data_IF_895100647771
#
_entry.id   IF_895100647771
#
_cell.length_a   1.000
_cell.length_b   1.000
_cell.length_c   1.000
_cell.angle_alpha   90.00
_cell.angle_beta   90.00
_cell.angle_gamma   90.00
#
_symmetry.space_group_name_H-M   'P 1'
#
loop_
_entity.id
_entity.type
_entity.pdbx_description
1 polymer ?
#
# COMPACT_ATOMS: atom_id res chain seq x y z
N UNK A 1 63.31 -10.11 41.61
CA UNK A 1 62.06 -10.00 42.64
C UNK A 1 61.13 -9.54 41.68
N UNK A 2 59.64 -10.82 42.21
CA UNK A 2 58.69 -9.73 41.86
C UNK A 2 58.24 -9.03 41.01
N UNK A 3 56.57 -9.17 40.81
CA UNK A 3 56.03 -9.31 39.58
C UNK A 3 54.70 -8.80 39.17
N UNK A 4 54.68 -8.64 38.11
CA UNK A 4 52.97 -8.91 37.41
C UNK A 4 52.45 -7.43 37.39
N UNK A 5 51.79 -7.22 36.18
CA UNK A 5 50.58 -6.77 35.83
C UNK A 5 50.42 -6.10 34.33
N UNK A 6 49.55 -6.21 33.52
CA UNK A 6 48.25 -6.81 32.85
C UNK A 6 47.97 -6.29 31.06
N UNK A 7 47.21 -7.59 30.93
CA UNK A 7 46.76 -7.39 29.37
C UNK A 7 46.11 -6.48 29.38
N UNK A 8 45.76 -5.56 27.96
CA UNK A 8 44.67 -5.48 27.53
C UNK A 8 45.13 -4.57 26.04
N UNK A 9 44.37 -4.36 25.03
CA UNK A 9 43.65 -5.14 24.31
C UNK A 9 43.65 -5.05 22.85
N UNK A 10 43.44 -5.50 21.75
CA UNK A 10 43.59 -5.17 20.08
C UNK A 10 42.39 -5.29 20.25
N UNK A 11 41.88 -4.04 19.63
CA UNK A 11 40.42 -3.80 18.68
C UNK A 11 40.58 -2.71 17.93
N UNK A 12 40.94 -2.87 16.39
CA UNK A 12 40.70 -2.31 15.45
C UNK A 12 39.26 -2.53 15.29
N UNK A 13 38.48 -0.96 15.10
CA UNK A 13 37.42 -1.23 14.60
C UNK A 13 37.27 -0.17 13.79
N UNK A 14 37.05 -0.10 12.08
CA UNK A 14 36.61 1.09 11.46
C UNK A 14 35.08 0.79 11.70
N UNK A 15 34.83 2.02 11.54
CA UNK A 15 32.79 2.14 11.50
C UNK A 15 33.04 2.96 10.28
N UNK A 16 32.63 2.36 9.40
CA UNK A 16 31.71 3.70 7.90
C UNK A 16 30.38 3.06 8.05
N UNK A 17 29.54 4.14 8.79
CA UNK A 17 28.15 4.23 8.40
C UNK A 17 27.84 5.70 8.87
N UNK A 18 27.04 6.41 7.83
CA UNK A 18 25.96 6.64 7.72
C UNK A 18 26.23 7.68 6.55
N UNK A 19 25.41 7.14 5.02
CA UNK A 19 25.57 7.83 3.98
C UNK A 19 23.92 7.55 3.49
N UNK A 20 22.73 8.29 3.86
CA UNK A 20 21.29 8.22 3.45
C UNK A 20 21.08 9.99 3.89
N UNK A 21 21.78 10.34 3.02
CA UNK A 21 20.80 11.86 3.22
C UNK A 21 19.87 11.61 1.83
N UNK A 22 18.53 12.10 2.76
CA UNK A 22 17.63 12.01 1.93
C UNK A 22 16.48 11.37 0.92
N UNK A 23 15.51 10.43 1.43
CA UNK A 23 14.63 9.84 0.86
C UNK A 23 13.88 10.89 -0.03
N UNK A 24 13.57 10.22 -1.16
CA UNK A 24 12.68 11.29 -1.89
C UNK A 24 10.94 11.55 -1.46
N UNK A 25 10.68 12.56 -1.26
CA UNK A 25 9.87 13.27 -1.40
C UNK A 25 9.56 13.76 -2.78
N UNK A 26 9.47 12.49 -3.54
CA UNK A 26 8.42 12.75 -4.78
C UNK A 26 7.26 13.71 -4.07
N UNK A 27 7.05 14.84 -4.78
CA UNK A 27 5.94 15.66 -4.56
C UNK A 27 4.55 14.75 -5.77
N UNK A 28 3.70 14.13 -5.00
CA UNK A 28 2.63 14.02 -5.52
C UNK A 28 1.85 15.31 -6.12
N UNK A 29 1.83 15.10 -7.34
CA UNK A 29 1.47 16.57 -7.80
C UNK A 29 0.04 17.05 -7.62
N UNK A 30 0.04 18.09 -7.88
CA UNK A 30 -1.19 18.90 -7.87
C UNK A 30 -2.50 18.34 -8.43
N UNK A 31 -3.26 17.77 -7.62
CA UNK A 31 -4.42 16.65 -8.21
C UNK A 31 -5.74 18.13 -7.84
N UNK A 32 -6.13 18.63 -8.66
CA UNK A 32 -7.35 19.15 -8.98
C UNK A 32 -8.65 18.18 -8.01
N UNK A 33 -8.86 19.26 -7.09
CA UNK A 33 -10.26 18.74 -6.29
C UNK A 33 -11.26 18.83 -7.05
N UNK A 34 -11.80 17.53 -7.78
CA UNK A 34 -12.84 16.97 -8.19
C UNK A 34 -13.23 15.76 -7.04
N UNK A 35 -14.33 16.00 -6.83
CA UNK A 35 -14.66 15.44 -5.51
C UNK A 35 -14.67 13.98 -5.78
N UNK A 36 -13.58 13.33 -4.58
CA UNK A 36 -13.15 12.50 -4.52
C UNK A 36 -13.95 11.16 -4.47
N UNK A 37 -13.71 10.39 -5.59
CA UNK A 37 -13.67 9.40 -6.41
C UNK A 37 -12.53 8.07 -5.59
N UNK A 38 -13.61 7.21 -5.34
CA UNK A 38 -12.26 6.12 -4.61
C UNK A 38 -11.19 5.64 -5.61
N UNK A 39 -10.08 6.07 -5.47
CA UNK A 39 -8.59 5.59 -6.28
C UNK A 39 -8.49 4.08 -6.30
N UNK A 40 -7.51 3.77 -6.93
CA UNK A 40 -6.99 2.60 -6.95
C UNK A 40 -5.75 2.60 -6.72
N UNK A 41 -4.92 2.06 -5.58
CA UNK A 41 -3.39 1.76 -5.35
C UNK A 41 -2.74 0.25 -5.56
N UNK A 42 -1.62 0.03 -5.85
CA UNK A 42 -0.48 -0.93 -6.57
C UNK A 42 -0.06 -0.71 -5.53
N UNK A 43 -0.08 -2.20 -4.58
CA UNK A 43 0.55 -3.20 -3.61
C UNK A 43 0.92 -4.30 -3.96
N UNK A 44 2.28 -4.22 -4.49
CA UNK A 44 3.17 -5.39 -5.13
C UNK A 44 2.17 -6.08 -6.41
N UNK A 45 1.36 -7.21 -6.84
CA UNK A 45 0.93 -7.70 -7.37
C UNK A 45 -0.50 -7.28 -7.47
N UNK A 46 -1.14 -6.89 -6.15
CA UNK A 46 -2.31 -6.33 -5.65
C UNK A 46 -2.78 -5.25 -6.05
N UNK A 47 -3.95 -4.73 -6.40
CA UNK A 47 -5.02 -3.53 -6.37
C UNK A 47 -5.58 -3.38 -5.53
N UNK A 48 -5.63 -2.75 -4.80
CA UNK A 48 -6.49 -1.91 -3.68
C UNK A 48 -7.58 -0.75 -3.96
N UNK A 49 -8.73 -0.83 -3.94
CA UNK A 49 -9.45 0.14 -3.77
C UNK A 49 -9.42 1.40 -2.43
N UNK A 50 -8.79 2.31 -2.83
CA UNK A 50 -9.43 3.07 -1.42
C UNK A 50 -9.53 4.67 -1.55
N UNK A 51 -9.76 5.41 -1.10
CA UNK A 51 -10.16 7.08 -0.63
C UNK A 51 -8.49 7.58 -1.16
N UNK A 52 -7.89 7.16 -0.31
CA UNK A 52 -6.45 7.57 0.08
C UNK A 52 -5.07 6.39 -0.21
N UNK A 53 -3.72 6.82 -0.68
CA UNK A 53 -2.89 5.85 -0.60
C UNK A 53 -2.62 5.08 0.74
N UNK A 54 -2.72 5.93 2.49
CA UNK A 54 -2.78 5.65 3.21
C UNK A 54 -3.54 4.75 3.65
N UNK A 55 -4.79 4.71 3.49
CA UNK A 55 -5.94 3.63 3.31
C UNK A 55 -5.62 2.35 3.07
N UNK A 56 -5.20 2.87 1.68
CA UNK A 56 -4.60 1.64 0.75
C UNK A 56 -3.59 0.49 1.80
N UNK A 57 -2.73 0.82 2.40
CA UNK A 57 -1.27 0.70 3.16
C UNK A 57 -2.08 -0.45 4.30
N UNK A 58 -2.87 0.51 5.21
CA UNK A 58 -3.70 0.12 6.40
C UNK A 58 -4.27 -1.27 5.77
N UNK A 59 -4.97 -1.38 4.86
CA UNK A 59 -5.81 -1.95 4.26
C UNK A 59 -5.38 -3.65 4.22
N UNK A 60 -3.75 -3.15 3.71
CA UNK A 60 -3.03 -4.51 3.28
C UNK A 60 -2.63 -5.09 4.15
N UNK A 61 -1.78 -4.32 5.37
CA UNK A 61 -1.13 -4.53 6.37
C UNK A 61 -1.90 -5.59 7.39
N UNK A 62 -3.32 -4.83 7.48
CA UNK A 62 -4.55 -5.19 8.68
C UNK A 62 -4.69 -6.64 8.18
N UNK A 63 -5.38 -6.16 7.24
CA UNK A 63 -5.97 -7.82 6.26
C UNK A 63 -4.79 -9.03 5.75
N UNK A 64 -4.09 -8.87 4.87
CA UNK A 64 -3.70 -9.35 4.10
C UNK A 64 -1.76 -9.65 5.06
N UNK A 65 -1.58 -9.20 5.93
CA UNK A 65 -0.29 -9.25 6.65
C UNK A 65 0.61 -9.31 6.33
N UNK A 66 1.05 -8.53 4.95
CA UNK A 66 2.17 -8.72 4.03
C UNK A 66 3.00 -7.23 4.68
N UNK A 67 4.50 -7.06 4.27
CA UNK A 67 5.22 -6.14 4.45
C UNK A 67 4.86 -5.12 2.96
N UNK A 68 4.61 -3.95 3.69
CA UNK A 68 4.66 -2.85 2.22
C UNK A 68 5.86 -2.58 1.35
N UNK A 69 6.04 -2.52 0.00
CA UNK A 69 6.49 -1.86 -0.99
C UNK A 69 6.74 -0.42 -0.69
N UNK A 70 8.41 -0.36 -1.03
CA UNK A 70 9.10 1.31 -0.37
C UNK A 70 8.18 2.21 -1.55
N UNK A 71 7.46 1.97 -3.01
CA UNK A 71 6.82 2.25 -3.43
C UNK A 71 5.55 1.83 -3.65
N UNK A 72 4.37 2.99 -3.82
CA UNK A 72 2.99 2.64 -3.79
C UNK A 72 2.13 3.32 -4.96
N UNK A 73 2.02 3.12 -5.85
CA UNK A 73 1.36 3.27 -7.29
C UNK A 73 0.21 3.64 -7.34
N UNK A 74 -0.29 5.05 -7.55
CA UNK A 74 -2.07 5.12 -8.12
C UNK A 74 -2.36 4.26 -9.49
N UNK A 75 -3.13 3.69 -9.41
CA UNK A 75 -3.18 3.09 -10.85
C UNK A 75 -4.46 3.79 -11.72
N UNK A 76 -3.85 3.63 -12.95
CA UNK A 76 -5.07 4.80 -13.71
C UNK A 76 -6.43 3.72 -14.42
N UNK A 77 -7.99 4.41 -13.21
CA UNK A 77 -9.10 3.96 -14.29
C UNK A 77 -9.06 3.08 -15.23
N UNK A 78 -8.77 2.98 -16.00
CA UNK A 78 -9.20 2.33 -17.47
C UNK A 78 -8.08 1.25 -17.83
N UNK A 79 -7.17 0.84 -16.47
CA UNK A 79 -6.84 -0.34 -16.41
C UNK A 79 -7.22 -1.72 -15.98
N UNK A 80 -6.40 -2.54 -16.88
CA UNK A 80 -7.06 -3.51 -16.63
C UNK A 80 -6.16 -4.45 -15.49
N UNK A 81 -7.27 -5.41 -14.65
CA UNK A 81 -7.06 -6.01 -13.83
C UNK A 81 -7.96 -7.67 -13.47
N UNK A 82 -6.85 -8.39 -13.61
CA UNK A 82 -7.75 -9.82 -13.05
C UNK A 82 -8.23 -9.76 -11.73
N UNK A 83 -9.82 -10.21 -12.22
CA UNK A 83 -9.99 -10.40 -10.85
C UNK A 83 -10.34 -11.95 -10.25
N UNK A 84 -10.39 -12.27 -9.21
CA UNK A 84 -10.62 -13.29 -8.08
C UNK A 84 -10.86 -14.57 -9.28
N UNK A 85 -12.17 -14.26 -10.46
CA UNK A 85 -13.22 -14.93 -10.20
C UNK A 85 -12.17 -15.34 -12.11
N UNK A 86 -11.19 -15.33 -11.96
CA UNK A 86 -10.22 -15.29 -13.39
C UNK A 86 -10.75 -14.21 -14.87
N UNK A 87 -12.29 -13.47 -14.67
CA UNK A 87 -12.25 -12.05 -15.82
C UNK A 87 -11.32 -10.95 -15.48
N UNK A 88 -10.97 -10.21 -16.91
CA UNK A 88 -10.39 -9.57 -16.64
C UNK A 88 -11.26 -8.27 -16.67
N UNK A 89 -11.26 -7.72 -15.49
CA UNK A 89 -11.74 -5.68 -15.63
C UNK A 89 -11.28 -4.82 -15.47
N UNK A 90 -11.78 -3.59 -16.02
CA UNK A 90 -10.88 -2.51 -16.09
C UNK A 90 -11.52 -1.90 -14.27
N UNK A 91 -10.09 -1.77 -13.76
CA UNK A 91 -10.36 -0.60 -12.43
C UNK A 91 -11.53 0.04 -12.24
N UNK A 92 -11.76 1.16 -12.73
CA UNK A 92 -13.57 1.77 -13.04
C UNK A 92 -14.60 0.54 -12.59
N UNK A 93 -14.31 -0.46 -13.32
CA UNK A 93 -15.92 -1.49 -13.53
C UNK A 93 -15.77 -2.31 -12.32
N UNK A 94 -14.75 -2.51 -12.02
CA UNK A 94 -14.60 -3.39 -10.54
C UNK A 94 -15.26 -2.06 -9.28
N UNK A 95 -14.56 -1.45 -9.06
CA UNK A 95 -14.70 -0.28 -8.22
C UNK A 95 -16.20 0.12 -8.04
N UNK A 96 -16.75 0.10 -8.84
CA UNK A 96 -18.64 0.56 -8.89
C UNK A 96 -19.43 -0.35 -8.92
N UNK A 97 -18.72 -2.19 -9.16
CA UNK A 97 -19.39 -3.21 -9.29
C UNK A 97 -19.49 -3.71 -7.54
N UNK A 98 -18.72 -3.26 -7.00
CA UNK A 98 -18.50 -3.76 -5.37
C UNK A 98 -18.62 -2.43 -4.62
N UNK A 99 -19.00 -1.00 -5.16
CA UNK A 99 -19.99 0.07 -4.50
C UNK A 99 -21.14 -0.29 -5.04
N UNK A 100 -22.03 -0.91 -6.35
CA UNK A 100 -23.16 -1.49 -6.47
C UNK A 100 -23.82 -2.18 -5.10
N UNK A 101 -23.12 -3.10 -5.36
CA UNK A 101 -23.27 -4.42 -4.24
C UNK A 101 -23.15 -3.51 -2.78
N UNK A 102 -22.71 -3.15 -2.44
CA UNK A 102 -21.99 -2.31 -0.92
C UNK A 102 -23.81 -1.54 -0.74
N UNK A 103 -23.77 -0.67 -1.69
CA UNK A 103 -25.35 0.38 -1.69
C UNK A 103 -26.77 -0.16 -1.77
N UNK A 104 -26.58 -1.65 -2.40
CA UNK A 104 -27.50 -2.33 -2.39
C UNK A 104 -27.71 -3.14 -1.09
N UNK A 105 -26.65 -3.81 -0.27
CA UNK A 105 -26.99 -3.60 0.99
C UNK A 105 -27.48 -2.90 1.94
N UNK A 106 -26.93 -1.45 1.43
CA UNK A 106 -27.69 -0.82 2.25
C UNK A 106 -29.13 0.04 2.33
N UNK A 107 -29.59 0.03 0.94
CA UNK A 107 -30.70 -0.49 0.94
C UNK A 107 -31.42 -1.61 1.95
N UNK A 108 -31.38 -2.33 1.76
CA UNK A 108 -31.63 -3.80 2.43
C UNK A 108 -31.66 -3.45 3.65
N UNK A 109 -31.28 -1.86 4.40
CA UNK A 109 -31.24 -1.76 5.45
C UNK A 109 -29.77 -2.71 6.32
N UNK A 110 -28.96 -3.44 5.83
CA UNK A 110 -28.01 -4.12 6.38
C UNK A 110 -26.77 -2.87 6.21
N UNK A 111 -26.53 -3.11 7.56
CA UNK A 111 -25.27 -1.89 8.02
C UNK A 111 -23.62 -2.55 7.34
N UNK A 112 -23.23 -1.65 6.62
CA UNK A 112 -22.21 -1.72 5.55
C UNK A 112 -21.39 -0.82 5.09
N UNK A 113 -20.16 -0.72 5.17
CA UNK A 113 -19.19 0.67 5.28
C UNK A 113 -18.90 0.72 3.79
N UNK A 114 -19.51 1.37 3.01
CA UNK A 114 -19.65 1.96 1.47
C UNK A 114 -17.72 2.39 0.96
N UNK A 115 -17.31 2.91 1.82
CA UNK A 115 -15.65 3.86 1.79
C UNK A 115 -14.60 2.61 2.33
N UNK A 116 -15.16 1.54 3.00
CA UNK A 116 -14.21 0.72 3.18
C UNK A 116 -13.40 0.30 2.15
N UNK A 117 -11.61 -0.05 2.20
CA UNK A 117 -10.66 -0.10 1.00
C UNK A 117 -11.36 -1.68 0.64
N UNK A 118 -10.95 -2.09 -0.06
CA UNK A 118 -11.10 -3.51 -0.82
C UNK A 118 -9.87 -4.07 -1.82
N UNK A 119 -9.98 -5.46 -2.44
CA UNK A 119 -9.11 -6.11 -3.29
C UNK A 119 -10.00 -5.85 -4.69
N UNK A 120 -9.56 -5.17 -5.64
CA UNK A 120 -10.01 -5.11 -6.97
C UNK A 120 -9.73 -5.89 -7.76
N UNK A 121 -8.20 -6.71 -7.36
CA UNK A 121 -7.78 -7.67 -7.95
C UNK A 121 -6.19 -7.65 -8.56
N UNK A 122 -5.64 -8.49 -9.20
CA UNK A 122 -4.20 -8.25 -9.64
C UNK A 122 -3.63 -8.05 -10.83
N UNK A 123 -2.54 -7.18 -10.78
CA UNK A 123 -2.08 -7.33 -11.85
C UNK A 123 -1.73 -8.33 -12.66
N UNK A 124 -1.75 -8.57 -13.73
CA UNK A 124 -1.16 -10.22 -14.97
C UNK A 124 -0.18 -10.10 -14.74
#
# INVERSE_FOLDING_TARGET
MRAKCGSDNAASIKTPESTAHNLGIDKCSDREDTGRDMQAYRIHKMVIAADIAEEACDFYRNEIGGTLPDVIEEMPYLMEVCCDDGTVKTIKARINEELDARNAWLRMGIPCELHRPFVIGTLP
#
